data_IF_573173979709
#
_entry.id   IF_573173979709
#
_cell.length_a   1.000
_cell.length_b   1.000
_cell.length_c   1.000
_cell.angle_alpha   90.00
_cell.angle_beta   90.00
_cell.angle_gamma   90.00
#
_symmetry.space_group_name_H-M   'P 1'
#
loop_
_entity.id
_entity.type
_entity.pdbx_description
1 polymer ?
#
# COMPACT_ATOMS: atom_id res chain seq x y z
N UNK A 1 41.24 -42.24 -50.75
CA UNK A 1 42.08 -41.76 -50.22
C UNK A 1 41.77 -39.90 -50.26
N UNK A 2 40.95 -39.85 -49.47
CA UNK A 2 40.65 -38.43 -48.97
C UNK A 2 41.50 -37.91 -48.37
N UNK A 3 42.38 -36.80 -48.91
CA UNK A 3 43.53 -36.24 -48.08
C UNK A 3 42.91 -34.49 -48.38
N UNK A 4 42.29 -33.50 -47.21
CA UNK A 4 42.55 -32.73 -46.67
C UNK A 4 41.05 -32.71 -45.79
N UNK A 5 41.89 -32.31 -44.53
CA UNK A 5 41.27 -32.31 -43.01
C UNK A 5 40.46 -30.49 -43.07
N UNK A 6 39.79 -30.27 -44.06
CA UNK A 6 39.23 -28.90 -44.34
C UNK A 6 37.63 -28.76 -43.84
N UNK A 7 37.43 -28.29 -42.86
CA UNK A 7 35.79 -28.22 -42.49
C UNK A 7 35.21 -27.49 -43.67
N UNK A 8 34.09 -27.21 -43.87
CA UNK A 8 33.15 -25.89 -44.34
C UNK A 8 32.84 -24.70 -43.13
N UNK A 9 33.04 -23.40 -43.48
CA UNK A 9 32.96 -22.19 -43.27
C UNK A 9 31.50 -22.15 -42.62
N UNK A 10 31.02 -21.12 -41.68
CA UNK A 10 29.50 -21.03 -41.26
C UNK A 10 29.84 -19.52 -41.59
N UNK A 11 28.25 -19.47 -42.25
CA UNK A 11 27.51 -18.08 -42.82
C UNK A 11 27.07 -17.74 -41.81
N UNK A 12 27.03 -16.84 -41.25
CA UNK A 12 26.29 -15.47 -40.76
C UNK A 12 25.85 -14.33 -41.31
N UNK A 13 24.46 -14.20 -41.22
CA UNK A 13 23.92 -13.21 -42.22
C UNK A 13 22.73 -11.67 -41.40
N UNK A 14 23.55 -10.58 -41.37
CA UNK A 14 22.82 -9.79 -41.00
C UNK A 14 22.50 -8.53 -41.86
N UNK A 15 21.25 -7.76 -42.20
CA UNK A 15 21.22 -6.95 -42.86
C UNK A 15 20.56 -5.22 -42.15
N UNK A 16 20.74 -4.20 -42.29
CA UNK A 16 19.71 -2.99 -41.84
C UNK A 16 20.07 -2.09 -43.14
N UNK A 17 18.72 -1.11 -42.80
CA UNK A 17 17.48 -1.48 -42.70
C UNK A 17 17.06 -2.83 -43.36
N UNK A 18 15.69 -3.35 -43.31
CA UNK A 18 15.07 -4.34 -43.42
C UNK A 18 13.75 -4.14 -44.14
N UNK A 19 13.49 -2.92 -43.91
CA UNK A 19 12.55 -2.47 -44.56
C UNK A 19 12.20 -0.47 -44.62
N UNK A 20 11.50 -0.24 -45.96
CA UNK A 20 11.76 1.60 -45.85
C UNK A 20 10.64 1.58 -47.64
N UNK A 21 11.26 2.86 -47.47
CA UNK A 21 10.82 3.66 -48.79
C UNK A 21 11.66 3.13 -50.01
N UNK A 22 11.40 3.05 -51.24
CA UNK A 22 12.39 2.64 -52.21
C UNK A 22 12.48 3.76 -53.02
N UNK A 23 13.80 4.26 -53.56
CA UNK A 23 15.27 2.87 -52.98
C UNK A 23 15.44 2.84 -51.57
N UNK A 24 15.30 1.55 -51.07
CA UNK A 24 16.10 0.83 -50.13
C UNK A 24 17.07 0.78 -50.51
N UNK A 25 18.54 0.92 -49.62
CA UNK A 25 19.53 0.94 -49.36
C UNK A 25 20.11 0.13 -48.00
N UNK A 26 20.40 -1.39 -48.50
CA UNK A 26 20.82 -2.05 -46.93
C UNK A 26 22.25 -2.00 -46.99
N UNK A 27 22.70 -2.18 -46.02
CA UNK A 27 23.90 -2.67 -45.29
C UNK A 27 23.65 -3.93 -45.28
N UNK A 28 24.20 -4.76 -45.48
CA UNK A 28 24.59 -6.09 -45.41
C UNK A 28 25.79 -6.39 -44.50
N UNK A 29 25.70 -7.37 -43.88
CA UNK A 29 27.04 -7.76 -42.14
C UNK A 29 27.27 -9.30 -42.16
N UNK A 30 28.33 -9.84 -43.12
CA UNK A 30 29.18 -11.23 -42.37
C UNK A 30 29.69 -11.02 -41.33
N UNK A 31 29.74 -10.54 -40.67
CA UNK A 31 30.63 -10.20 -39.27
C UNK A 31 30.90 -12.22 -38.20
N UNK A 32 29.52 -12.20 -38.40
CA UNK A 32 29.49 -13.15 -37.50
C UNK A 32 29.73 -14.70 -38.28
N UNK A 33 30.45 -14.57 -39.41
CA UNK A 33 30.81 -15.84 -40.19
C UNK A 33 32.01 -16.34 -39.57
N UNK A 34 32.51 -17.59 -39.76
CA UNK A 34 33.29 -18.46 -39.16
C UNK A 34 33.98 -19.43 -40.05
N UNK A 35 35.01 -19.52 -39.87
CA UNK A 35 35.88 -20.94 -40.38
C UNK A 35 36.59 -22.15 -39.12
N UNK A 36 36.20 -23.39 -38.62
CA UNK A 36 36.61 -24.13 -37.94
C UNK A 36 38.08 -24.01 -37.79
N UNK A 37 38.64 -24.25 -39.26
CA UNK A 37 40.07 -24.48 -39.31
C UNK A 37 40.64 -22.89 -39.77
N UNK A 38 42.18 -22.87 -38.44
CA UNK A 38 42.53 -21.62 -38.18
C UNK A 38 43.33 -21.48 -39.24
N UNK A 39 43.39 -19.71 -39.64
CA UNK A 39 44.72 -19.27 -40.59
C UNK A 39 43.59 -19.20 -41.99
N UNK A 40 41.79 -19.88 -42.03
CA UNK A 40 41.32 -20.03 -43.11
C UNK A 40 41.32 -18.41 -43.85
N UNK A 41 41.41 -17.77 -44.84
CA UNK A 41 40.31 -16.88 -44.97
C UNK A 41 39.37 -17.01 -46.13
N UNK A 42 38.23 -16.12 -45.43
CA UNK A 42 36.96 -16.20 -46.25
C UNK A 42 36.76 -15.05 -46.96
N UNK A 43 36.09 -15.47 -48.63
CA UNK A 43 35.14 -14.74 -48.98
C UNK A 43 33.87 -15.04 -49.20
N UNK A 44 33.26 -13.85 -49.23
CA UNK A 44 31.61 -13.74 -49.47
C UNK A 44 31.02 -13.37 -50.27
N UNK A 45 29.89 -14.13 -50.76
CA UNK A 45 29.32 -14.61 -51.89
C UNK A 45 27.95 -14.01 -51.40
N UNK A 46 27.58 -12.83 -52.05
CA UNK A 46 25.58 -12.35 -51.65
C UNK A 46 24.99 -12.25 -52.98
N UNK A 47 23.90 -13.21 -52.83
CA UNK A 47 22.89 -13.00 -54.07
C UNK A 47 21.93 -12.29 -52.90
N UNK A 48 21.26 -11.07 -53.78
CA UNK A 48 20.30 -10.08 -52.83
C UNK A 48 18.81 -10.63 -53.46
N UNK A 49 18.48 -11.73 -53.92
CA UNK A 49 17.61 -12.17 -54.38
C UNK A 49 16.49 -11.03 -55.50
N UNK A 50 17.06 -9.91 -55.36
CA UNK A 50 16.40 -9.14 -56.69
C UNK A 50 16.58 -9.15 -58.24
N UNK A 51 17.44 -10.25 -58.43
CA UNK A 51 18.20 -10.68 -59.77
C UNK A 51 19.01 -9.75 -60.39
N UNK A 52 19.30 -9.10 -59.57
CA UNK A 52 20.84 -8.74 -59.33
C UNK A 52 21.99 -9.74 -59.39
N UNK A 53 23.18 -9.62 -60.35
CA UNK A 53 24.23 -10.39 -60.01
C UNK A 53 24.82 -10.67 -58.81
N UNK A 54 24.79 -11.86 -58.65
CA UNK A 54 25.98 -12.56 -57.03
C UNK A 54 27.54 -11.58 -57.14
N UNK A 55 27.26 -10.67 -56.28
CA UNK A 55 28.61 -10.00 -55.93
C UNK A 55 29.34 -10.68 -54.86
N UNK A 56 30.47 -10.71 -54.90
CA UNK A 56 31.71 -11.45 -54.08
C UNK A 56 32.68 -10.28 -53.57
N UNK A 57 32.42 -10.15 -52.75
CA UNK A 57 33.90 -9.59 -51.43
C UNK A 57 34.56 -10.44 -50.14
N UNK A 58 35.74 -9.88 -49.71
CA UNK A 58 36.60 -10.42 -48.44
C UNK A 58 36.35 -9.12 -47.31
N UNK A 59 35.62 -7.76 -47.55
CA UNK A 59 35.31 -6.69 -46.25
C UNK A 59 34.03 -7.73 -45.65
N UNK A 60 33.72 -8.01 -44.33
CA UNK A 60 32.95 -8.05 -43.74
C UNK A 60 31.20 -7.50 -43.74
N UNK A 61 31.00 -5.75 -44.71
CA UNK A 61 29.94 -5.37 -44.95
C UNK A 61 29.86 -5.31 -46.42
N UNK A 62 28.68 -5.39 -47.08
CA UNK A 62 28.30 -4.84 -48.50
C UNK A 62 27.08 -3.87 -48.34
N UNK A 63 26.91 -2.70 -49.41
CA UNK A 63 26.05 -2.55 -49.71
C UNK A 63 24.92 -2.87 -50.83
N UNK A 64 24.23 -2.84 -50.93
CA UNK A 64 22.73 -3.04 -51.58
C UNK A 64 22.06 -2.20 -52.02
N UNK A 65 21.16 -1.62 -52.82
CA UNK A 65 19.98 -1.08 -52.95
C UNK A 65 19.10 -1.49 -54.36
N UNK A 66 18.10 -1.80 -53.00
CA UNK A 66 16.57 -2.56 -54.05
C UNK A 66 15.75 -1.32 -54.85
N UNK A 67 15.58 -0.87 -55.82
CA UNK A 67 15.18 -0.51 -56.89
C UNK A 67 13.33 -0.51 -56.59
N UNK A 68 12.80 -1.58 -56.41
CA UNK A 68 11.39 -2.24 -56.72
C UNK A 68 11.35 -2.33 -55.09
N UNK A 69 9.58 -1.99 -55.11
CA UNK A 69 8.84 -2.50 -53.54
C UNK A 69 8.56 -4.25 -54.42
N UNK A 70 9.02 -4.89 -52.61
CA UNK A 70 8.57 -6.55 -52.41
C UNK A 70 9.11 -6.89 -51.38
N UNK A 71 9.65 -8.22 -51.40
CA UNK A 71 9.98 -9.16 -50.03
C UNK A 71 11.35 -9.79 -50.98
N UNK A 72 12.20 -9.70 -50.58
CA UNK A 72 13.49 -10.15 -51.19
C UNK A 72 14.36 -11.06 -50.20
N UNK A 73 14.85 -12.66 -50.70
CA UNK A 73 15.58 -13.29 -49.81
C UNK A 73 17.11 -12.81 -50.12
N UNK A 74 17.70 -11.64 -49.38
CA UNK A 74 19.05 -12.16 -49.48
C UNK A 74 19.87 -13.21 -48.93
N UNK A 75 20.63 -13.75 -49.34
CA UNK A 75 21.23 -15.34 -49.76
C UNK A 75 23.02 -14.51 -48.90
N UNK A 76 23.59 -15.53 -47.88
CA UNK A 76 25.19 -15.33 -48.23
C UNK A 76 26.05 -16.78 -47.88
N UNK A 77 26.62 -17.07 -48.74
CA UNK A 77 27.67 -17.82 -49.06
C UNK A 77 28.69 -17.67 -48.66
N UNK A 78 29.50 -18.48 -47.57
CA UNK A 78 30.97 -18.09 -47.12
C UNK A 78 31.85 -19.19 -47.96
N UNK A 79 32.89 -18.81 -48.21
CA UNK A 79 33.92 -19.58 -49.42
C UNK A 79 35.07 -19.56 -48.36
N UNK A 80 35.94 -20.69 -47.82
CA UNK A 80 37.86 -20.55 -47.51
C UNK A 80 38.27 -20.87 -48.73
N UNK A 81 40.09 -20.26 -48.37
CA UNK A 81 40.70 -20.33 -49.35
C UNK A 81 41.03 -21.80 -50.10
N UNK A 82 40.38 -22.88 -49.40
CA UNK A 82 40.37 -24.10 -49.72
C UNK A 82 39.01 -24.81 -50.42
N UNK A 83 38.57 -23.64 -50.83
CA UNK A 83 37.03 -23.62 -52.02
C UNK A 83 35.93 -24.06 -51.28
N UNK A 84 35.62 -24.78 -49.72
CA UNK A 84 34.60 -25.11 -49.62
C UNK A 84 33.64 -24.08 -49.36
N UNK A 85 32.40 -24.35 -49.54
CA UNK A 85 31.08 -23.65 -49.36
C UNK A 85 30.66 -23.49 -48.16
N UNK A 86 30.00 -22.70 -46.90
CA UNK A 86 28.71 -23.26 -46.29
C UNK A 86 27.61 -23.19 -46.82
N UNK A 87 26.94 -23.72 -45.97
CA UNK A 87 25.37 -23.72 -46.20
C UNK A 87 25.01 -22.27 -46.07
N UNK A 88 23.94 -21.63 -47.06
CA UNK A 88 23.31 -20.40 -47.43
C UNK A 88 22.66 -19.63 -45.79
N UNK A 89 23.27 -18.23 -45.61
CA UNK A 89 22.50 -17.69 -44.41
C UNK A 89 21.44 -17.04 -45.37
N UNK A 90 20.38 -16.32 -44.54
CA UNK A 90 19.43 -15.86 -45.59
C UNK A 90 19.07 -14.34 -44.39
N UNK A 91 18.31 -13.40 -45.58
CA UNK A 91 17.88 -12.03 -44.51
C UNK A 91 16.51 -11.57 -45.26
N UNK A 92 15.70 -11.80 -44.81
CA UNK A 92 14.67 -11.30 -46.04
C UNK A 92 14.89 -9.59 -45.82
N UNK A 93 14.29 -8.89 -46.87
CA UNK A 93 14.08 -7.24 -46.94
C UNK A 93 12.45 -6.87 -47.86
N UNK A 94 12.01 -5.99 -47.10
CA UNK A 94 10.55 -5.53 -47.68
C UNK A 94 10.91 -4.06 -48.29
N UNK A 95 11.86 -3.70 -49.26
CA UNK A 95 11.54 -2.68 -50.05
C UNK A 95 9.87 -2.22 -50.38
N UNK A 96 9.76 -0.78 -50.11
CA UNK A 96 9.05 -0.40 -50.02
C UNK A 96 7.36 -0.81 -49.08
N UNK A 97 7.87 -1.17 -47.69
CA UNK A 97 7.30 -1.40 -47.18
C UNK A 97 7.28 -0.43 -45.69
N UNK A 98 6.60 0.64 -45.30
CA UNK A 98 7.15 1.47 -44.21
C UNK A 98 6.42 0.47 -42.93
N UNK A 99 7.20 1.38 -41.72
CA UNK A 99 6.82 0.79 -40.67
C UNK A 99 5.18 1.72 -40.40
N UNK A 100 4.52 0.83 -39.53
CA UNK A 100 3.09 1.15 -39.04
C UNK A 100 3.00 2.08 -37.96
N UNK A 101 2.34 3.45 -38.30
CA UNK A 101 2.18 4.87 -37.03
C UNK A 101 1.08 4.24 -36.11
N UNK A 102 1.17 3.47 -34.71
CA UNK A 102 0.35 3.06 -33.72
C UNK A 102 0.07 4.44 -33.08
N UNK A 103 -0.86 4.75 -32.34
CA UNK A 103 -1.43 5.93 -31.71
C UNK A 103 -2.05 5.75 -30.68
N UNK A 104 -1.38 5.85 -29.20
CA UNK A 104 -2.29 5.54 -28.00
C UNK A 104 -3.28 6.54 -27.68
N UNK A 105 -4.39 5.97 -27.39
CA UNK A 105 -5.89 7.32 -27.81
C UNK A 105 -6.15 7.41 -25.96
N UNK A 106 -6.15 6.43 -25.19
CA UNK A 106 -6.78 6.41 -23.98
C UNK A 106 -5.08 5.68 -23.03
N UNK A 107 -4.43 5.78 -21.97
CA UNK A 107 -5.29 7.12 -21.27
C UNK A 107 -4.03 8.35 -22.45
N UNK A 108 -4.96 9.19 -22.58
CA UNK A 108 -4.20 10.39 -23.01
C UNK A 108 -3.06 11.18 -22.53
N UNK A 109 -1.81 12.20 -23.14
CA UNK A 109 -0.97 12.64 -22.34
C UNK A 109 -0.89 13.75 -21.19
N UNK A 110 -2.49 13.80 -21.09
CA UNK A 110 -2.70 15.32 -19.60
C UNK A 110 -3.58 14.29 -18.73
N UNK A 111 -3.86 13.05 -18.85
CA UNK A 111 -4.63 11.84 -17.93
C UNK A 111 -3.88 11.56 -16.76
N UNK A 112 -4.31 11.52 -15.64
CA UNK A 112 -3.27 11.00 -14.34
C UNK A 112 -4.39 10.04 -13.87
N UNK A 113 -4.07 8.85 -12.77
CA UNK A 113 -4.64 8.02 -12.39
C UNK A 113 -4.74 8.03 -10.59
N UNK A 114 -5.76 7.74 -10.26
CA UNK A 114 -5.89 7.31 -9.12
C UNK A 114 -5.58 6.02 -8.36
N UNK A 115 -4.99 5.39 -7.27
CA UNK A 115 -4.61 4.31 -7.16
C UNK A 115 -5.76 2.96 -6.64
N UNK A 116 -5.79 2.12 -7.49
CA UNK A 116 -6.76 1.45 -7.81
C UNK A 116 -8.68 1.86 -8.64
N UNK A 117 -8.03 3.15 -9.62
CA UNK A 117 -8.88 3.29 -10.90
C UNK A 117 -9.01 2.08 -11.38
N UNK A 118 -9.66 1.82 -12.49
CA UNK A 118 -10.28 1.02 -13.38
C UNK A 118 -10.01 1.88 -15.01
N UNK A 119 -8.79 1.67 -15.58
CA UNK A 119 -8.60 2.19 -16.91
C UNK A 119 -8.68 1.03 -18.25
N UNK A 120 -8.71 1.29 -19.40
CA UNK A 120 -9.10 1.05 -20.65
C UNK A 120 -7.83 1.05 -21.49
N UNK A 121 -7.18 0.60 -21.89
CA UNK A 121 -5.82 0.58 -22.82
C UNK A 121 -6.61 0.98 -24.54
N UNK A 122 -6.71 2.29 -24.95
CA UNK A 122 -6.98 2.15 -26.28
C UNK A 122 -6.37 2.87 -27.33
N UNK A 123 -6.49 2.30 -28.30
CA UNK A 123 -5.43 2.87 -29.32
C UNK A 123 -5.42 2.45 -30.72
N UNK A 124 -5.02 3.25 -31.97
CA UNK A 124 -5.44 2.85 -33.38
C UNK A 124 -3.83 2.29 -33.58
N UNK A 125 -3.61 2.24 -35.06
CA UNK A 125 -2.51 2.27 -35.42
C UNK A 125 -2.96 2.15 -37.51
N UNK A 126 -2.27 2.79 -38.34
CA UNK A 126 -2.22 2.82 -40.04
C UNK A 126 -0.69 2.81 -40.47
N UNK A 127 -0.91 1.85 -41.41
CA UNK A 127 -0.11 1.96 -41.99
C UNK A 127 -0.26 2.44 -43.09
N UNK A 128 1.08 2.86 -44.20
CA UNK A 128 0.62 3.21 -45.75
C UNK A 128 0.21 2.11 -46.35
N UNK A 129 0.82 1.18 -46.20
CA UNK A 129 0.42 -0.10 -47.56
C UNK A 129 -0.89 -0.84 -47.28
N UNK A 130 -1.13 -0.93 -46.05
CA UNK A 130 -2.48 -1.70 -45.45
C UNK A 130 -3.61 -1.11 -44.86
N UNK A 131 -2.87 0.46 -44.87
CA UNK A 131 -4.67 1.29 -44.08
C UNK A 131 -4.54 1.62 -42.69
N UNK A 132 -5.91 1.27 -42.04
CA UNK A 132 -6.38 0.95 -41.01
C UNK A 132 -5.99 -0.80 -40.41
N UNK A 133 -4.90 -0.61 -39.56
CA UNK A 133 -4.39 -1.97 -38.53
C UNK A 133 -5.70 -2.36 -37.57
N UNK A 134 -5.89 -3.62 -37.52
CA UNK A 134 -7.43 -4.39 -37.08
C UNK A 134 -6.55 -4.42 -35.49
N UNK A 135 -7.65 -4.49 -34.22
CA UNK A 135 -7.18 -4.71 -33.20
C UNK A 135 -6.08 -6.17 -33.15
N UNK A 136 -6.11 -6.99 -33.78
CA UNK A 136 -5.16 -8.03 -33.82
C UNK A 136 -3.57 -7.88 -33.98
N UNK A 137 -3.67 -6.95 -34.68
CA UNK A 137 -2.41 -6.02 -35.08
C UNK A 137 -1.66 -5.11 -33.80
N UNK A 138 -2.34 -5.17 -33.01
CA UNK A 138 -2.01 -4.47 -32.05
C UNK A 138 -1.70 -4.83 -30.70
N UNK A 139 -0.65 -4.82 -29.82
CA UNK A 139 0.08 -5.37 -28.67
C UNK A 139 0.27 -4.13 -27.61
N UNK A 140 0.41 -4.71 -26.49
CA UNK A 140 -0.05 -3.98 -25.42
C UNK A 140 1.31 -4.38 -24.25
N UNK A 141 2.27 -3.72 -23.42
CA UNK A 141 3.09 -3.88 -22.56
C UNK A 141 2.94 -2.78 -21.77
N UNK A 142 2.67 -2.70 -20.33
CA UNK A 142 2.83 -1.87 -19.15
C UNK A 142 3.83 -1.91 -18.49
N UNK A 143 4.67 -1.05 -18.25
CA UNK A 143 5.91 -1.39 -17.52
C UNK A 143 5.73 -0.21 -15.61
N UNK A 144 5.82 -0.40 -14.64
CA UNK A 144 6.15 -0.05 -13.62
C UNK A 144 7.40 0.28 -13.40
N UNK A 145 7.52 1.85 -13.58
CA UNK A 145 8.73 2.76 -13.18
C UNK A 145 9.02 2.79 -12.29
N UNK A 146 9.90 2.52 -10.94
CA UNK A 146 10.10 3.03 -9.37
C UNK A 146 11.60 3.17 -9.66
N UNK A 147 12.56 4.38 -8.92
CA UNK A 147 13.55 4.45 -9.00
C UNK A 147 14.84 4.50 -9.89
N UNK A 148 15.34 3.79 -10.49
CA UNK A 148 16.13 3.26 -11.13
C UNK A 148 15.96 1.66 -11.92
N UNK A 149 15.03 1.14 -11.92
CA UNK A 149 14.64 0.40 -12.58
C UNK A 149 12.93 -0.28 -12.91
N UNK A 150 12.64 -1.08 -13.63
CA UNK A 150 11.19 -1.37 -14.28
C UNK A 150 11.07 -2.91 -13.41
N UNK A 151 9.93 -2.88 -13.57
CA UNK A 151 8.86 -4.03 -13.24
C UNK A 151 7.92 -4.94 -14.47
N UNK A 152 7.76 -5.66 -14.84
CA UNK A 152 6.78 -5.73 -15.61
C UNK A 152 5.25 -5.27 -15.00
N UNK A 153 3.93 -5.01 -15.76
CA UNK A 153 3.02 -4.91 -15.13
C UNK A 153 1.57 -5.29 -15.52
N UNK A 154 1.90 -5.02 -17.07
CA UNK A 154 0.90 -5.61 -17.88
C UNK A 154 1.44 -6.09 -19.52
N UNK A 155 1.14 -7.90 -19.59
CA UNK A 155 1.43 -7.74 -21.12
C UNK A 155 3.09 -8.30 -21.47
N UNK A 156 2.62 -8.79 -22.50
CA UNK A 156 2.55 -8.87 -23.73
C UNK A 156 0.89 -9.19 -24.13
N UNK A 157 -0.20 -8.25 -24.21
CA UNK A 157 -1.68 -8.42 -24.58
C UNK A 157 -1.74 -8.09 -25.69
N UNK A 158 -2.31 -8.59 -26.95
CA UNK A 158 -2.90 -8.49 -27.97
C UNK A 158 -4.27 -7.62 -27.75
N UNK A 159 -4.94 -7.37 -28.82
CA UNK A 159 -6.19 -6.57 -29.10
C UNK A 159 -6.70 -4.78 -28.76
N UNK A 160 -7.29 -4.37 -28.45
CA UNK A 160 -7.89 -2.95 -28.08
C UNK A 160 -8.60 -2.83 -26.77
N UNK A 161 -8.95 -2.19 -26.11
CA UNK A 161 -9.95 -2.06 -24.85
C UNK A 161 -9.66 -2.92 -24.03
N UNK A 162 -8.03 -2.84 -23.61
CA UNK A 162 -7.54 -4.26 -23.00
C UNK A 162 -7.61 -3.25 -21.28
N UNK A 163 -8.68 -4.12 -20.22
CA UNK A 163 -8.57 -3.44 -19.27
C UNK A 163 -7.80 -3.63 -18.27
N UNK A 164 -7.31 -2.61 -17.02
CA UNK A 164 -6.36 -2.94 -15.96
C UNK A 164 -6.76 -1.81 -14.93
N UNK A 165 -6.71 -2.33 -13.53
CA UNK A 165 -6.51 -1.35 -12.14
C UNK A 165 -5.53 -0.90 -12.03
N UNK A 166 -5.04 0.47 -12.27
CA UNK A 166 -3.88 1.55 -11.57
C UNK A 166 -3.51 0.88 -10.04
N UNK A 167 -2.38 0.54 -10.34
CA UNK A 167 -1.68 -0.13 -9.01
C UNK A 167 -1.47 1.30 -7.59
N UNK A 168 -1.08 0.48 -6.54
CA UNK A 168 0.21 0.91 -5.71
C UNK A 168 1.44 1.78 -5.94
N UNK A 169 1.85 2.47 -4.89
CA UNK A 169 3.26 2.85 -5.03
C UNK A 169 4.26 1.60 -4.16
N UNK A 170 5.43 0.90 -4.28
CA UNK A 170 6.09 0.14 -3.44
C UNK A 170 5.89 0.46 -2.50
N UNK A 171 6.30 2.44 -1.80
CA UNK A 171 6.11 2.66 -0.44
C UNK A 171 6.04 3.96 -0.57
N UNK A 172 6.41 4.80 0.49
CA UNK A 172 6.25 6.60 -0.02
C UNK A 172 7.45 6.97 -0.36
N UNK A 173 8.65 6.49 -0.29
CA UNK A 173 9.98 6.78 -1.44
C UNK A 173 9.72 6.66 -2.88
N UNK A 174 9.51 5.42 -3.12
CA UNK A 174 8.59 5.46 -4.34
C UNK A 174 7.63 6.51 -5.03
N UNK A 175 6.25 6.36 -4.48
CA UNK A 175 5.77 7.72 -4.60
C UNK A 175 5.94 8.67 -5.46
N UNK A 176 7.25 8.91 -5.06
CA UNK A 176 7.71 10.43 -5.61
C UNK A 176 8.42 10.34 -6.99
N UNK A 177 8.48 8.72 -7.42
CA UNK A 177 9.21 9.17 -8.80
C UNK A 177 8.64 7.62 -9.77
N UNK A 178 7.81 6.97 -9.07
CA UNK A 178 6.94 6.10 -9.65
C UNK A 178 6.27 6.39 -11.15
N UNK A 179 5.91 6.14 -12.08
CA UNK A 179 5.10 5.87 -13.23
C UNK A 179 4.70 4.53 -13.64
N UNK A 180 3.73 4.74 -14.40
CA UNK A 180 3.72 3.29 -15.43
C UNK A 180 3.60 3.60 -16.99
N UNK A 181 5.19 2.81 -17.76
CA UNK A 181 5.40 3.55 -19.04
C UNK A 181 4.00 2.51 -20.06
N UNK A 182 3.05 2.94 -20.27
CA UNK A 182 2.74 2.17 -21.47
C UNK A 182 3.11 2.16 -22.87
N UNK A 183 3.21 0.52 -23.45
CA UNK A 183 3.70 0.70 -24.77
C UNK A 183 2.61 -0.11 -25.86
N UNK A 184 2.55 0.86 -26.80
CA UNK A 184 1.31 0.40 -27.90
C UNK A 184 2.43 0.19 -29.15
N UNK A 185 2.34 -1.63 -29.55
CA UNK A 185 3.24 -1.96 -30.71
C UNK A 185 2.26 -2.35 -31.65
N UNK A 186 2.73 -2.20 -32.67
CA UNK A 186 1.65 -1.85 -34.04
C UNK A 186 2.29 -2.78 -34.93
N UNK A 187 2.25 -4.27 -35.59
CA UNK A 187 2.65 -5.23 -36.71
C UNK A 187 1.90 -4.96 -37.70
N UNK A 188 2.42 -4.68 -38.64
CA UNK A 188 1.46 -4.89 -40.33
C UNK A 188 1.36 -6.00 -40.87
N UNK A 189 0.98 -6.05 -41.93
CA UNK A 189 0.72 -7.80 -42.63
C UNK A 189 1.74 -8.03 -42.92
N UNK A 190 3.11 -7.35 -43.09
CA UNK A 190 4.38 -7.72 -43.45
C UNK A 190 5.32 -8.26 -42.58
N UNK A 191 4.91 -7.81 -41.04
CA UNK A 191 5.67 -8.20 -39.98
C UNK A 191 6.47 -7.49 -39.44
N UNK A 192 6.59 -6.04 -39.99
CA UNK A 192 7.17 -4.63 -39.86
C UNK A 192 6.25 -4.04 -38.47
N UNK A 193 7.27 -3.99 -37.57
CA UNK A 193 6.65 -3.38 -35.88
C UNK A 193 7.11 -2.51 -36.06
N UNK A 194 6.08 -1.21 -34.89
CA UNK A 194 6.86 0.09 -34.87
C UNK A 194 6.17 0.17 -32.92
N UNK A 195 6.59 1.04 -32.52
CA UNK A 195 5.97 1.16 -30.78
C UNK A 195 6.27 2.84 -30.60
N UNK A 196 5.33 2.90 -30.42
CA UNK A 196 5.15 4.10 -29.35
C UNK A 196 4.90 4.23 -27.93
N UNK A 197 5.24 4.99 -26.90
CA UNK A 197 5.11 4.58 -25.59
C UNK A 197 4.81 6.33 -25.00
N UNK A 198 3.52 5.83 -24.15
CA UNK A 198 3.45 7.19 -22.94
C UNK A 198 3.50 6.94 -21.60
N UNK A 199 4.39 7.76 -20.87
CA UNK A 199 3.73 7.53 -19.47
C UNK A 199 2.61 8.38 -18.80
N UNK A 200 2.71 7.58 -17.98
CA UNK A 200 1.29 7.74 -17.09
C UNK A 200 1.57 7.56 -16.41
N UNK A 201 0.84 9.13 -15.78
CA UNK A 201 1.63 9.64 -14.43
C UNK A 201 0.13 9.47 -12.86
N UNK A 202 0.53 9.08 -11.53
CA UNK A 202 -0.52 8.99 -10.81
C UNK A 202 -0.33 10.58 -10.15
N UNK A 203 -2.05 10.54 -9.79
CA UNK A 203 -2.29 11.81 -9.07
C UNK A 203 -1.73 12.31 -8.13
N UNK A 204 -0.60 12.66 -8.03
CA UNK A 204 -0.01 13.30 -6.81
C UNK A 204 -0.18 13.80 -5.98
N UNK A 205 -0.29 14.22 -4.40
CA UNK A 205 -0.80 15.19 -3.82
C UNK A 205 0.09 14.84 -2.40
N UNK A 206 0.90 16.07 -1.71
CA UNK A 206 1.41 16.34 -0.85
C UNK A 206 0.33 16.29 0.91
N UNK A 207 1.08 14.97 1.36
CA UNK A 207 0.27 14.94 2.68
C UNK A 207 1.18 15.71 3.61
N UNK A 208 0.50 16.05 5.47
CA UNK A 208 1.31 16.87 5.77
C UNK A 208 0.97 15.98 7.65
N UNK A 209 1.84 14.94 8.00
CA UNK A 209 1.50 14.30 9.59
C UNK A 209 1.62 15.35 10.43
N UNK A 210 1.29 15.40 11.58
CA UNK A 210 1.63 16.37 12.43
C UNK A 210 1.12 15.64 14.08
N UNK A 211 2.47 16.46 14.73
CA UNK A 211 1.47 15.71 16.15
C UNK A 211 1.09 17.09 17.02
N UNK A 212 0.34 16.89 17.94
CA UNK A 212 -0.22 18.00 19.50
C UNK A 212 0.80 17.29 20.77
N UNK A 213 1.55 17.85 21.25
CA UNK A 213 2.87 18.59 21.06
C UNK A 213 3.48 18.12 19.82
N UNK A 214 4.08 19.25 18.73
CA UNK A 214 4.98 19.12 17.59
C UNK A 214 6.05 18.00 18.36
N UNK A 215 6.87 17.50 17.23
CA UNK A 215 7.70 16.78 17.61
C UNK A 215 7.67 15.18 17.40
N UNK A 216 6.51 14.65 18.18
CA UNK A 216 6.26 13.10 18.41
C UNK A 216 6.41 12.40 17.33
N UNK A 217 6.92 11.19 17.27
CA UNK A 217 6.43 10.16 16.17
C UNK A 217 5.27 9.68 15.90
N UNK A 218 4.78 9.27 14.70
CA UNK A 218 4.09 8.29 13.91
C UNK A 218 4.58 7.42 13.36
N UNK A 219 3.94 5.96 12.95
CA UNK A 219 4.03 4.72 12.54
C UNK A 219 3.14 5.02 11.46
N UNK A 220 3.73 5.53 9.80
CA UNK A 220 2.94 5.17 8.53
C UNK A 220 3.69 3.98 7.65
N UNK A 221 2.80 3.24 7.29
CA UNK A 221 2.81 2.09 6.62
C UNK A 221 4.16 0.99 8.03
N UNK A 222 3.92 1.48 9.20
CA UNK A 222 4.57 0.51 10.43
C UNK A 222 6.05 1.35 10.44
N UNK A 223 6.42 2.57 9.69
CA UNK A 223 7.97 2.79 9.52
C UNK A 223 7.78 4.11 10.29
N UNK A 224 8.18 4.44 11.41
CA UNK A 224 8.76 5.94 12.58
C UNK A 224 8.64 6.83 11.45
N UNK A 225 7.91 7.76 11.65
CA UNK A 225 8.32 9.57 11.11
C UNK A 225 7.83 10.31 11.86
N UNK A 226 9.19 10.85 12.24
CA UNK A 226 8.97 12.52 12.82
C UNK A 226 8.46 13.64 12.79
N UNK A 227 6.95 14.56 13.45
CA UNK A 227 6.58 15.51 12.94
C UNK A 227 7.27 17.04 13.23
N UNK A 228 6.69 17.72 12.59
CA UNK A 228 5.77 17.61 11.40
C UNK A 228 6.86 16.81 9.85
N UNK A 229 6.23 15.76 9.34
CA UNK A 229 6.14 15.19 7.85
C UNK A 229 5.23 15.20 6.96
N UNK A 230 5.82 16.37 6.04
CA UNK A 230 5.56 16.37 4.51
C UNK A 230 6.04 15.08 3.85
N UNK A 231 5.19 14.65 2.99
CA UNK A 231 5.19 13.56 2.32
C UNK A 231 4.42 13.38 0.72
N UNK A 232 4.99 13.12 -0.88
CA UNK A 232 3.85 12.49 -1.55
C UNK A 232 3.21 11.44 -1.45
N UNK A 233 1.85 11.18 -1.11
CA UNK A 233 1.53 9.91 -2.02
C UNK A 233 0.47 10.29 -2.87
N UNK A 234 -0.16 9.14 -3.56
CA UNK A 234 -1.06 8.87 -4.44
C UNK A 234 -2.55 9.28 -4.22
N UNK A 235 -3.34 9.53 -4.82
CA UNK A 235 -4.75 9.58 -4.55
C UNK A 235 -5.48 8.40 -4.72
N UNK A 236 -5.97 8.01 -3.70
CA UNK A 236 -6.61 6.98 -3.60
C UNK A 236 -5.85 5.66 -2.55
N UNK A 237 -4.69 5.99 -2.68
CA UNK A 237 -3.96 5.13 -1.66
C UNK A 237 -3.76 4.79 -0.25
N UNK A 238 -4.02 3.78 0.10
CA UNK A 238 -4.34 3.66 1.72
C UNK A 238 -3.38 3.29 2.40
N UNK A 239 -3.00 4.17 3.35
CA UNK A 239 -2.18 3.97 4.24
C UNK A 239 -2.47 3.41 5.39
N UNK A 240 -1.52 2.57 6.24
CA UNK A 240 -1.60 2.70 7.51
C UNK A 240 -1.11 3.44 8.23
N UNK A 241 -1.95 4.21 9.05
CA UNK A 241 -0.88 5.14 10.42
C UNK A 241 -1.34 4.63 11.82
N UNK A 242 -0.60 4.84 12.54
CA UNK A 242 -0.38 4.15 13.88
C UNK A 242 0.33 5.62 15.05
N UNK A 243 -0.45 5.85 15.79
CA UNK A 243 -0.12 6.41 16.80
C UNK A 243 0.54 6.17 18.47
N UNK A 244 1.33 5.28 17.91
CA UNK A 244 1.86 4.59 19.59
C UNK A 244 1.89 5.82 20.82
N UNK A 245 1.77 5.15 22.20
CA UNK A 245 2.06 5.80 23.28
C UNK A 245 3.70 6.19 23.43
N UNK A 246 4.51 7.17 23.44
CA UNK A 246 5.83 7.74 23.87
C UNK A 246 6.32 8.54 24.66
N UNK A 247 7.60 7.37 25.53
CA UNK A 247 7.81 8.52 26.68
C UNK A 247 9.22 9.72 26.11
N UNK A 248 8.76 10.86 26.13
CA UNK A 248 9.41 12.05 25.88
C UNK A 248 8.83 13.43 26.73
N UNK A 249 9.68 13.75 27.63
CA UNK A 249 9.45 14.45 29.01
C UNK A 249 8.16 13.62 30.03
N UNK A 250 8.12 12.36 29.36
CA UNK A 250 6.45 12.70 30.13
C UNK A 250 6.26 10.87 29.20
N UNK A 251 4.95 10.28 29.77
CA UNK A 251 4.05 9.41 28.80
C UNK A 251 2.98 10.40 28.06
N UNK A 252 3.34 10.21 26.25
CA UNK A 252 2.32 10.66 25.83
C UNK A 252 1.89 9.89 25.20
N UNK A 253 0.04 10.04 25.37
CA UNK A 253 -1.39 8.95 24.86
C UNK A 253 -1.92 9.44 23.80
N UNK A 254 -2.08 9.02 22.76
CA UNK A 254 -3.11 9.35 21.79
C UNK A 254 -4.14 9.85 22.09
N UNK A 255 -4.67 10.97 21.82
CA UNK A 255 -6.53 11.13 22.55
C UNK A 255 -6.83 11.38 20.90
N UNK A 256 -7.11 11.98 20.05
CA UNK A 256 -7.91 12.37 18.84
C UNK A 256 -7.10 12.28 17.67
N UNK A 257 -7.55 12.14 16.44
CA UNK A 257 -7.38 12.67 14.83
C UNK A 257 -7.97 13.65 14.63
N UNK A 258 -7.14 14.90 13.82
CA UNK A 258 -8.22 16.03 13.39
C UNK A 258 -9.30 15.95 12.38
N UNK A 259 -9.40 14.63 12.12
CA UNK A 259 -10.58 13.68 11.02
C UNK A 259 -11.67 13.44 12.04
N UNK A 260 -11.54 13.40 13.21
CA UNK A 260 -12.44 12.47 14.26
C UNK A 260 -12.87 11.43 14.35
N UNK A 261 -11.46 10.45 13.71
CA UNK A 261 -11.89 8.56 13.45
C UNK A 261 -11.23 8.40 14.67
N UNK A 262 -12.18 7.33 15.25
CA UNK A 262 -11.80 7.05 16.43
C UNK A 262 -10.47 6.36 16.88
N UNK A 263 -9.52 5.52 17.66
CA UNK A 263 -7.97 5.36 18.04
C UNK A 263 -8.66 3.15 17.46
N UNK A 264 -8.53 2.78 16.15
CA UNK A 264 -7.97 1.98 15.96
C UNK A 264 -6.82 1.87 15.94
N UNK A 265 -5.52 1.18 16.16
CA UNK A 265 -4.24 1.09 15.80
C UNK A 265 -4.65 -0.67 15.64
N UNK A 266 -3.59 -0.47 14.19
CA UNK A 266 -3.28 0.75 13.41
C UNK A 266 -4.59 1.14 12.45
N UNK A 267 -5.13 2.42 12.02
CA UNK A 267 -5.93 3.06 11.24
C UNK A 267 -5.65 3.04 10.11
N UNK A 268 -6.26 2.98 8.94
CA UNK A 268 -6.37 3.38 7.31
C UNK A 268 -6.34 4.84 7.27
N UNK A 269 -5.82 5.52 5.97
CA UNK A 269 -5.99 6.73 5.98
C UNK A 269 -6.17 6.25 4.34
N UNK A 270 -7.21 6.83 3.62
CA UNK A 270 -7.34 6.87 2.19
C UNK A 270 -6.34 8.23 1.62
N UNK A 271 -5.72 8.56 1.11
CA UNK A 271 -4.92 9.58 0.69
C UNK A 271 -6.14 10.31 -0.10
N UNK A 272 -6.49 11.86 -0.01
CA UNK A 272 -7.59 12.54 -0.74
C UNK A 272 -7.00 13.35 -1.98
N UNK A 273 -7.60 13.47 -3.09
CA UNK A 273 -6.93 14.12 -4.01
C UNK A 273 -6.50 15.85 -3.69
N UNK A 274 -7.04 16.21 -3.14
CA UNK A 274 -6.06 17.54 -2.76
C UNK A 274 -4.99 17.31 -1.30
N UNK A 275 -4.34 18.25 -1.44
CA UNK A 275 -3.28 17.92 0.08
C UNK A 275 -4.32 18.34 0.98
N UNK A 276 -3.47 17.64 1.78
CA UNK A 276 -4.39 18.16 3.36
C UNK A 276 -3.08 17.76 4.33
N UNK A 277 -3.30 18.06 5.68
CA UNK A 277 -2.47 17.86 6.91
C UNK A 277 -3.64 16.97 7.59
N UNK A 278 -2.84 15.73 8.31
CA UNK A 278 -3.79 14.79 9.61
C UNK A 278 -2.95 15.19 11.02
N UNK A 279 -3.32 15.59 11.32
CA UNK A 279 -3.25 16.14 13.24
C UNK A 279 -3.18 14.45 14.01
N UNK A 280 -2.12 14.11 14.68
CA UNK A 280 -2.55 13.48 15.81
C UNK A 280 -2.21 13.98 17.20
N UNK A 281 -3.54 14.10 17.86
CA UNK A 281 -3.48 15.22 19.38
C UNK A 281 -2.89 14.05 20.35
N UNK A 282 -2.08 14.32 21.30
CA UNK A 282 -1.67 13.36 22.57
C UNK A 282 -1.94 14.36 23.33
N UNK A 283 -2.02 13.49 24.64
CA UNK A 283 -1.88 13.92 26.25
C UNK A 283 -1.04 13.65 26.85
N UNK A 284 -0.67 14.19 27.95
CA UNK A 284 0.14 13.38 28.54
C UNK A 284 -0.85 12.65 30.11
N UNK A 285 -0.17 11.02 29.33
CA UNK A 285 -0.67 10.20 30.51
C UNK A 285 -0.13 10.87 32.13
N UNK A 286 -1.15 11.84 32.77
CA UNK A 286 -0.67 10.85 34.09
C UNK A 286 -0.56 9.63 34.69
N UNK A 287 0.63 9.08 34.07
CA UNK A 287 1.13 7.58 35.31
C UNK A 287 1.08 8.42 36.74
N UNK A 288 -0.60 7.85 37.05
CA UNK A 288 -0.54 7.54 39.04
C UNK A 288 0.63 6.81 38.35
N UNK A 289 1.52 7.48 39.45
CA UNK A 289 2.86 6.34 40.16
C UNK A 289 2.21 4.65 40.44
N UNK A 290 3.22 3.99 40.82
CA UNK A 290 3.24 2.99 42.06
C UNK A 290 2.24 3.72 42.86
N UNK A 291 1.12 3.39 43.25
CA UNK A 291 0.30 4.05 44.21
C UNK A 291 0.86 3.32 45.38
N UNK A 292 0.60 3.23 46.62
CA UNK A 292 1.73 2.88 47.63
C UNK A 292 0.00 2.48 48.02
N UNK A 293 0.09 1.20 48.53
CA UNK A 293 -1.22 0.34 49.01
C UNK A 293 -0.90 0.52 50.50
N UNK A 294 -2.22 0.96 51.43
CA UNK A 294 -2.37 1.46 52.52
C UNK A 294 -3.23 0.41 53.10
N UNK A 295 -3.07 -0.80 54.07
CA UNK A 295 -4.41 -1.84 54.80
C UNK A 295 -4.81 -0.86 55.91
N UNK A 296 -6.26 -0.96 55.89
CA UNK A 296 -6.71 -0.54 57.13
C UNK A 296 -7.56 -1.42 58.26
N UNK A 297 -7.55 -1.08 59.19
CA UNK A 297 -8.68 -2.23 59.86
C UNK A 297 -9.64 -2.18 59.54
N UNK A 298 -10.58 -3.00 59.55
CA UNK A 298 -12.00 -3.21 58.52
C UNK A 298 -12.87 -2.83 59.37
N UNK A 299 -13.51 -1.18 58.44
CA UNK A 299 -13.90 -0.05 59.00
C UNK A 299 -15.35 0.22 58.21
N UNK A 300 -16.66 0.68 58.75
CA UNK A 300 -17.85 0.58 58.09
C UNK A 300 -17.88 2.02 57.76
N UNK A 301 -17.99 2.41 56.62
CA UNK A 301 -18.06 3.91 55.94
C UNK A 301 -19.28 4.08 55.71
N UNK A 302 -20.04 3.50 55.28
CA UNK A 302 -21.50 3.37 54.74
C UNK A 302 -22.80 1.96 55.61
N UNK A 303 -23.48 2.88 56.02
CA UNK A 303 -24.44 2.46 56.42
C UNK A 303 -26.20 2.63 56.28
N UNK A 304 -26.61 2.60 55.32
CA UNK A 304 -27.88 3.06 54.45
C UNK A 304 -29.15 2.45 55.44
N UNK A 305 -28.54 1.71 56.71
CA UNK A 305 -29.90 0.64 57.88
C UNK A 305 -29.66 1.99 59.03
N UNK A 306 -28.93 2.80 59.10
CA UNK A 306 -28.36 3.81 60.38
C UNK A 306 -29.14 5.24 60.18
N UNK A 307 -29.35 5.66 60.74
CA UNK A 307 -30.23 7.13 60.75
C UNK A 307 -29.95 7.92 59.55
N UNK A 308 -30.82 9.13 58.82
CA UNK A 308 -30.89 9.27 57.81
C UNK A 308 -29.64 10.52 57.40
N UNK A 309 -28.46 10.05 56.47
CA UNK A 309 -27.62 11.18 56.80
C UNK A 309 -26.05 10.76 55.33
N UNK A 310 -25.23 11.57 55.26
CA UNK A 310 -24.33 11.31 53.86
C UNK A 310 -24.17 10.02 53.62
N UNK A 311 -23.65 9.14 54.91
CA UNK A 311 -23.36 7.73 54.95
C UNK A 311 -24.31 6.30 55.36
N UNK A 312 -25.41 7.55 55.81
CA UNK A 312 -26.38 6.51 56.57
C UNK A 312 -27.49 6.56 55.48
N UNK A 313 -28.96 6.30 56.38
CA UNK A 313 -30.11 6.25 55.48
C UNK A 313 -30.39 7.84 54.85
N UNK A 314 -31.63 7.53 53.77
CA UNK A 314 -32.98 5.84 54.00
C UNK A 314 -31.79 5.22 53.05
N UNK A 315 -32.77 3.86 52.68
CA UNK A 315 -32.40 2.97 51.79
C UNK A 315 -31.86 3.53 50.42
N UNK A 316 -31.51 2.54 49.42
CA UNK A 316 -31.31 3.14 48.16
C UNK A 316 -32.98 2.83 47.39
N UNK A 317 -34.03 3.56 46.59
CA UNK A 317 -34.87 3.33 46.00
C UNK A 317 -34.66 2.77 44.54
N UNK A 318 -35.43 1.93 44.05
CA UNK A 318 -35.72 1.61 42.74
C UNK A 318 -34.70 2.56 41.85
N UNK A 319 -33.78 2.21 40.83
CA UNK A 319 -33.45 3.52 39.54
C UNK A 319 -32.97 4.49 40.54
N UNK A 320 -32.82 4.47 42.18
CA UNK A 320 -31.94 5.72 42.40
C UNK A 320 -30.45 5.64 42.58
N UNK A 321 -29.79 6.72 41.96
CA UNK A 321 -28.41 6.59 42.37
C UNK A 321 -28.29 7.94 43.55
N UNK A 322 -27.38 7.40 44.76
CA UNK A 322 -26.97 7.98 45.66
C UNK A 322 -25.08 7.98 45.58
N UNK A 323 -24.71 9.02 45.66
CA UNK A 323 -23.22 9.72 46.04
C UNK A 323 -23.06 9.53 47.92
N UNK A 324 -21.69 9.06 47.66
CA UNK A 324 -21.17 8.38 49.18
C UNK A 324 -20.00 8.70 49.10
N UNK A 325 -19.31 9.61 49.73
CA UNK A 325 -17.89 10.22 50.62
C UNK A 325 -17.19 9.25 51.25
N UNK A 326 -16.25 8.90 50.54
CA UNK A 326 -15.02 7.88 51.08
C UNK A 326 -13.93 8.38 52.16
N UNK A 327 -13.34 9.43 51.54
CA UNK A 327 -12.50 10.02 51.98
C UNK A 327 -13.04 10.76 53.31
N UNK A 328 -11.77 11.24 54.26
CA UNK A 328 -12.20 11.45 55.37
C UNK A 328 -13.25 10.55 56.49
N UNK A 329 -13.56 9.13 56.04
CA UNK A 329 -13.96 8.42 57.24
C UNK A 329 -13.04 7.23 56.74
N UNK A 330 -13.25 6.76 58.51
CA UNK A 330 -12.05 5.68 58.94
C UNK A 330 -10.76 5.39 58.54
N UNK A 331 -9.97 6.51 58.34
CA UNK A 331 -8.91 6.43 58.21
C UNK A 331 -8.51 6.57 56.62
N UNK A 332 -9.52 6.50 55.79
CA UNK A 332 -8.98 6.98 54.28
C UNK A 332 -9.00 8.81 54.03
N UNK A 333 -7.54 8.76 53.62
CA UNK A 333 -6.96 10.30 53.37
C UNK A 333 -7.88 10.70 52.35
N UNK A 334 -7.76 12.45 52.71
CA UNK A 334 -8.18 13.42 51.17
C UNK A 334 -7.44 12.77 49.92
N UNK A 335 -6.35 12.81 50.43
CA UNK A 335 -5.36 12.46 49.23
C UNK A 335 -5.49 10.95 48.11
N UNK A 336 -6.53 10.10 49.06
CA UNK A 336 -6.63 8.27 48.56
C UNK A 336 -6.99 8.82 47.00
N UNK A 337 -6.54 8.21 45.85
CA UNK A 337 -7.04 7.89 44.48
C UNK A 337 -8.31 6.39 44.36
N UNK A 338 -7.91 5.55 45.19
CA UNK A 338 -8.60 4.50 45.29
C UNK A 338 -8.75 4.28 46.19
N UNK A 339 -9.93 3.11 46.93
CA UNK A 339 -9.90 1.84 47.92
C UNK A 339 -10.37 0.72 47.76
N UNK A 340 -10.01 -0.03 48.40
CA UNK A 340 -10.32 -1.49 48.70
C UNK A 340 -11.40 -1.51 49.89
N UNK A 341 -12.57 -2.15 49.15
CA UNK A 341 -14.05 -2.18 49.97
C UNK A 341 -14.44 -3.50 49.67
N UNK A 342 -15.75 -3.55 50.68
CA UNK A 342 -16.29 -4.90 50.78
C UNK A 342 -18.02 -4.01 50.78
N UNK A 343 -18.46 -4.38 49.74
CA UNK A 343 -19.79 -3.93 49.13
C UNK A 343 -20.74 -4.86 49.52
N UNK A 344 -22.16 -4.68 50.11
CA UNK A 344 -23.08 -5.53 50.92
C UNK A 344 -24.32 -4.80 50.52
N UNK A 345 -25.28 -6.12 49.74
CA UNK A 345 -26.46 -5.48 49.96
C UNK A 345 -27.40 -5.84 50.73
N UNK A 346 -28.26 -5.45 52.01
CA UNK A 346 -29.18 -5.92 52.83
C UNK A 346 -30.71 -5.39 52.87
N UNK A 347 -31.20 -6.79 52.63
CA UNK A 347 -32.63 -6.54 52.55
C UNK A 347 -33.28 -6.29 51.34
N UNK A 348 -33.32 -6.33 50.26
CA UNK A 348 -33.50 -5.95 48.62
C UNK A 348 -34.82 -6.25 48.21
N UNK A 349 -35.77 -5.54 48.25
CA UNK A 349 -37.51 -5.66 48.03
C UNK A 349 -37.41 -6.16 46.87
N UNK A 350 -36.67 -6.14 45.95
CA UNK A 350 -36.80 -7.24 44.46
C UNK A 350 -34.99 -7.46 44.01
N UNK A 351 -35.35 -8.48 43.29
CA UNK A 351 -34.01 -9.12 42.49
C UNK A 351 -33.37 -7.84 41.58
N UNK A 352 -31.94 -7.88 41.29
CA UNK A 352 -31.70 -6.59 40.58
C UNK A 352 -29.71 -6.71 40.82
N UNK A 353 -29.41 -5.41 40.87
CA UNK A 353 -28.21 -5.21 41.03
C UNK A 353 -27.28 -3.56 41.56
N UNK A 354 -26.70 -3.87 42.05
CA UNK A 354 -25.85 -2.49 42.47
C UNK A 354 -24.85 -1.60 41.27
N UNK A 355 -24.39 -0.99 40.35
CA UNK A 355 -23.81 -0.21 39.62
C UNK A 355 -22.94 0.42 40.88
N UNK A 356 -21.87 0.62 40.56
CA UNK A 356 -20.86 1.55 41.32
C UNK A 356 -19.35 2.19 40.38
N UNK A 357 -19.74 3.38 40.62
CA UNK A 357 -18.17 4.37 39.81
C UNK A 357 -17.83 5.47 40.50
N UNK A 358 -16.61 5.94 40.39
CA UNK A 358 -15.87 7.57 40.60
C UNK A 358 -17.45 8.25 40.23
N UNK A 359 -17.61 9.00 41.38
CA UNK A 359 -18.45 10.08 41.19
C UNK A 359 -18.85 11.50 40.26
N UNK A 360 -17.23 11.59 39.44
CA UNK A 360 -17.08 12.55 38.28
C UNK A 360 -16.76 11.51 37.05
N UNK A 361 -17.36 10.47 37.27
CA UNK A 361 -16.77 9.42 35.99
C UNK A 361 -18.69 9.40 35.24
N UNK A 362 -18.42 9.88 34.01
CA UNK A 362 -19.64 10.06 33.16
C UNK A 362 -20.08 8.93 32.07
N UNK A 363 -19.66 7.50 32.57
CA UNK A 363 -19.76 6.60 32.62
C UNK A 363 -20.76 5.85 33.20
N UNK A 364 -21.54 5.54 33.34
CA UNK A 364 -22.81 4.38 34.60
C UNK A 364 -22.05 3.36 34.49
N UNK A 365 -21.52 2.90 35.25
CA UNK A 365 -20.79 1.67 35.73
C UNK A 365 -21.56 -0.12 35.73
N UNK A 366 -20.89 -0.64 35.49
CA UNK A 366 -21.24 -1.95 35.27
C UNK A 366 -21.51 -3.01 36.12
N UNK A 367 -22.19 -3.71 36.52
CA UNK A 367 -22.85 -3.99 37.58
C UNK A 367 -21.63 -4.55 38.46
N UNK A 368 -22.09 -4.57 40.04
CA UNK A 368 -20.87 -4.74 40.73
C UNK A 368 -21.27 -5.91 41.92
N UNK A 369 -22.58 -6.13 41.82
CA UNK A 369 -22.94 -7.11 42.77
C UNK A 369 -24.16 -7.23 42.59
N UNK A 370 -24.67 -8.32 41.80
CA UNK A 370 -25.93 -8.67 41.31
C UNK A 370 -26.77 -9.51 43.08
N UNK A 371 -28.40 -9.84 42.99
CA UNK A 371 -28.77 -10.18 44.07
C UNK A 371 -30.14 -10.65 43.63
N UNK A 372 -30.79 -11.26 44.54
CA UNK A 372 -31.95 -12.02 45.07
C UNK A 372 -32.88 -11.48 45.73
N UNK A 373 -34.49 -11.25 45.58
CA UNK A 373 -35.31 -10.41 47.20
C UNK A 373 -34.65 -11.07 47.94
N UNK A 374 -34.79 -10.50 48.99
CA UNK A 374 -34.04 -10.67 50.60
C UNK A 374 -32.85 -11.15 50.70
N UNK A 375 -32.10 -11.16 49.31
CA UNK A 375 -30.65 -11.66 49.90
C UNK A 375 -30.00 -10.77 50.48
N UNK A 376 -28.89 -11.26 51.09
CA UNK A 376 -27.69 -10.66 51.44
C UNK A 376 -26.65 -11.25 51.29
N UNK A 377 -25.47 -10.59 50.64
CA UNK A 377 -25.16 -10.71 49.49
C UNK A 377 -23.88 -9.72 49.30
N UNK A 378 -22.29 -9.99 49.49
CA UNK A 378 -21.37 -9.13 49.27
C UNK A 378 -20.04 -9.29 48.49
N UNK A 379 -20.04 -8.52 47.38
CA UNK A 379 -18.85 -8.50 47.05
C UNK A 379 -17.49 -7.22 46.69
N UNK A 380 -16.37 -8.23 47.27
CA UNK A 380 -15.10 -7.20 47.17
C UNK A 380 -14.65 -6.06 46.06
N UNK A 381 -14.49 -5.21 46.04
CA UNK A 381 -14.04 -3.92 45.14
C UNK A 381 -13.52 -3.44 45.23
N UNK A 382 -12.08 -3.65 44.54
CA UNK A 382 -10.97 -2.33 44.63
C UNK A 382 -10.93 -0.84 43.39
N UNK A 383 -11.16 0.09 43.52
CA UNK A 383 -12.03 1.15 42.96
C UNK A 383 -11.23 2.52 43.15
N UNK A 384 -11.03 3.41 41.77
CA UNK A 384 -11.11 4.39 42.06
C UNK A 384 -11.71 5.70 42.49
N UNK A 385 -11.27 6.81 43.14
CA UNK A 385 -12.25 7.29 44.02
C UNK A 385 -12.60 8.65 42.81
N UNK A 386 -14.15 9.45 42.92
CA UNK A 386 -13.62 10.76 42.30
C UNK A 386 -12.79 11.94 42.94
N UNK A 387 -13.22 12.88 42.04
CA UNK A 387 -11.94 14.20 42.69
C UNK A 387 -11.88 14.33 43.97
N UNK A 388 -13.61 14.56 44.29
CA UNK A 388 -13.66 14.70 45.73
C UNK A 388 -13.84 13.51 46.85
N UNK A 389 -13.46 12.07 46.25
CA UNK A 389 -13.12 11.17 47.01
C UNK A 389 -14.61 10.30 47.70
N UNK A 390 -15.10 10.59 46.55
CA UNK A 390 -16.80 10.18 46.49
C UNK A 390 -17.20 8.62 45.82
N UNK A 391 -17.86 8.00 45.67
CA UNK A 391 -18.10 6.80 44.84
C UNK A 391 -19.76 7.26 44.47
N UNK A 392 -20.09 6.61 43.53
CA UNK A 392 -21.42 7.00 43.19
C UNK A 392 -22.27 4.98 43.15
N UNK A 393 -23.64 5.52 43.40
CA UNK A 393 -24.00 3.89 43.65
C UNK A 393 -25.57 3.70 43.24
N UNK A 394 -25.87 3.25 41.98
CA UNK A 394 -27.12 2.78 41.45
C UNK A 394 -27.96 1.97 42.14
N UNK A 395 -28.90 2.19 42.88
CA UNK A 395 -30.13 0.67 42.54
C UNK A 395 -30.68 0.25 41.65
N UNK A 396 -30.06 -0.66 40.99
CA UNK A 396 -31.07 -1.01 39.51
C UNK A 396 -31.76 -2.21 39.84
N UNK A 397 -32.85 -2.35 40.85
CA UNK A 397 -34.12 -3.13 41.17
C UNK A 397 -35.70 -2.54 40.44
N UNK A 398 -35.94 -3.27 40.01
CA UNK A 398 -37.50 -2.52 39.36
C UNK A 398 -38.60 -2.16 40.19
N UNK A 399 -38.69 -2.42 40.77
CA UNK A 399 -39.29 -1.83 42.40
C UNK A 399 -38.72 -1.65 44.37
N UNK A 400 -39.46 -1.07 44.91
CA UNK A 400 -39.04 -1.05 46.37
C UNK A 400 -37.55 -0.14 46.24
N UNK A 401 -36.90 -0.93 47.83
CA UNK A 401 -35.90 -0.31 48.16
C UNK A 401 -34.67 -1.36 48.63
N UNK A 402 -33.65 -0.99 48.48
CA UNK A 402 -32.31 -1.97 49.33
C UNK A 402 -31.25 -1.09 49.89
N UNK A 403 -30.90 -2.06 50.98
CA UNK A 403 -29.95 -1.31 52.01
C UNK A 403 -28.34 -1.69 51.50
N UNK A 404 -27.74 -0.50 51.27
CA UNK A 404 -26.19 -0.58 50.94
C UNK A 404 -25.71 -0.46 52.64
N UNK A 405 -24.38 -1.65 52.28
CA UNK A 405 -23.45 -1.26 53.30
C UNK A 405 -22.07 -1.03 52.57
N UNK A 406 -21.42 -0.35 53.01
CA UNK A 406 -19.92 -0.35 52.73
C UNK A 406 -18.42 -0.48 54.01
N UNK A 407 -18.12 -1.24 53.80
CA UNK A 407 -16.74 -1.43 54.45
C UNK A 407 -15.52 -1.47 53.90
N UNK A 408 -14.49 -0.43 54.66
CA UNK A 408 -13.49 -0.01 54.03
C UNK A 408 -12.04 -0.73 54.51
N UNK A 409 -11.14 -1.31 53.63
CA UNK A 409 -10.37 -1.94 54.07
C UNK A 409 -8.71 -1.84 53.83
N UNK A 410 -8.86 -0.41 52.79
CA UNK A 410 -7.68 -0.14 52.24
C UNK A 410 -7.70 0.93 51.38
N UNK A 411 -6.62 1.71 51.00
CA UNK A 411 -6.86 2.70 49.90
C UNK A 411 -5.49 2.66 48.90
N UNK A 412 -5.51 3.24 48.04
CA UNK A 412 -4.45 3.50 47.49
C UNK A 412 -4.15 5.54 46.88
N UNK A 413 -2.94 5.81 46.96
CA UNK A 413 -2.31 7.40 47.12
C UNK A 413 -0.93 7.53 45.93
#
# INVERSE_FOLDING_TARGET
>A
YNASGNNPPSAVAAGSPLSGAVPLTVTFDATGSSDPDAGNTLTYFWDFGDGTPEQSTTALTIQHTYMSAGTFTARLRVRDNVFAFSPPATVQVQPGNLAPVPTIQTPSAVDVFSVGQAWSLQGSATDAEDGALPASALSWTVLLHHDAHTHPFLGPVSGNGIPFVAPTPEDVAAAETSYLEIRLTATDSSGTSATVTRNFQPNRVTLTLETVPTGLQLLLNGGAVTTPFPFTSWEGWVLGLDALPQASGGTWVFAQWSDGALPAAPRTYRTPAAGSTLTATFQLSETNGPADVYTLPPCRVVDTRGPAGLTGGPALAAGQTRTFPITGFCGVPASAKAVSVNITVVAPVSAGHYRIWPADDLGTGTAVLTFAAGALRSNHLVMPLGAAGDLEVLCAIPSGTAHLVIDVMGYSE
#
